data_IF_691704633324
#
_entry.id   IF_691704633324
#
_cell.length_a   1.000
_cell.length_b   1.000
_cell.length_c   1.000
_cell.angle_alpha   90.00
_cell.angle_beta   90.00
_cell.angle_gamma   90.00
#
_symmetry.space_group_name_H-M   'P 1'
#
loop_
_entity.id
_entity.type
_entity.pdbx_description
1 polymer ?
#
# COMPACT_ATOMS: atom_id res chain seq x y z
N UNK A 1 -55.41 8.91 28.09
CA UNK A 1 -55.04 7.82 26.63
C UNK A 1 -53.76 8.28 25.70
N UNK A 2 -52.98 8.84 26.50
CA UNK A 2 -51.98 9.82 25.08
C UNK A 2 -50.94 9.29 25.61
N UNK A 3 -49.93 9.58 27.10
CA UNK A 3 -48.57 9.08 27.16
C UNK A 3 -47.93 7.63 26.72
N UNK A 4 -48.63 6.87 26.29
CA UNK A 4 -48.39 5.54 25.74
C UNK A 4 -47.89 5.39 24.07
N UNK A 5 -48.75 6.28 23.71
CA UNK A 5 -48.58 6.56 21.67
C UNK A 5 -47.21 7.29 21.58
N UNK A 6 -46.47 8.81 22.89
CA UNK A 6 -45.62 8.70 22.81
C UNK A 6 -44.25 8.34 22.72
N UNK A 7 -44.55 7.31 23.73
CA UNK A 7 -43.10 6.36 24.06
C UNK A 7 -43.27 5.64 22.80
N UNK A 8 -44.41 5.06 22.01
CA UNK A 8 -44.21 4.01 20.75
C UNK A 8 -43.61 4.90 20.23
N UNK A 9 -44.06 6.17 19.45
CA UNK A 9 -43.54 7.13 18.66
C UNK A 9 -41.89 7.45 19.26
N UNK A 10 -41.83 7.59 20.20
CA UNK A 10 -40.17 7.76 20.45
C UNK A 10 -39.38 6.51 20.21
N UNK A 11 -39.72 5.38 20.73
CA UNK A 11 -39.04 4.17 20.05
C UNK A 11 -38.45 4.26 18.80
N UNK A 12 -39.99 4.34 17.54
CA UNK A 12 -39.43 4.11 16.52
C UNK A 12 -38.69 5.14 15.95
N UNK A 13 -38.66 6.58 16.01
CA UNK A 13 -37.69 7.62 16.36
C UNK A 13 -36.22 7.35 16.45
N UNK A 14 -36.21 6.44 17.68
CA UNK A 14 -34.86 6.07 17.95
C UNK A 14 -34.03 5.22 16.83
N UNK A 15 -35.07 4.03 17.10
CA UNK A 15 -34.57 3.28 16.27
C UNK A 15 -34.18 3.39 14.70
N UNK A 16 -35.38 4.12 14.21
CA UNK A 16 -34.69 5.03 12.83
C UNK A 16 -33.16 5.68 12.50
N UNK A 17 -33.44 6.10 13.47
CA UNK A 17 -31.74 7.19 14.04
C UNK A 17 -30.73 6.04 14.21
N UNK A 18 -31.05 5.13 14.99
CA UNK A 18 -29.85 4.22 15.11
C UNK A 18 -29.80 3.64 13.85
N UNK A 19 -30.45 3.08 12.76
CA UNK A 19 -30.40 2.38 11.66
C UNK A 19 -29.78 2.98 10.30
N UNK A 20 -30.60 4.78 10.79
CA UNK A 20 -29.29 5.75 9.50
C UNK A 20 -28.11 6.18 10.01
N UNK A 21 -27.53 6.00 11.50
CA UNK A 21 -26.35 6.45 12.40
C UNK A 21 -25.45 4.94 12.08
N UNK A 22 -25.93 3.94 11.49
CA UNK A 22 -25.21 2.39 11.30
C UNK A 22 -24.87 2.34 10.09
N UNK A 23 -25.22 3.19 9.09
CA UNK A 23 -25.14 3.22 7.55
C UNK A 23 -24.05 4.19 7.17
N UNK A 24 -23.85 5.40 8.00
CA UNK A 24 -22.57 6.52 8.03
C UNK A 24 -21.75 5.85 8.53
N UNK A 25 -21.91 5.10 9.77
CA UNK A 25 -20.34 4.29 9.89
C UNK A 25 -19.36 3.37 8.80
N UNK A 26 -20.44 3.11 8.55
CA UNK A 26 -19.60 2.30 7.07
C UNK A 26 -19.46 2.38 5.94
N UNK A 27 -20.58 3.55 5.35
CA UNK A 27 -20.20 4.40 4.33
C UNK A 27 -19.19 5.25 4.69
N UNK A 28 -18.20 5.75 5.55
CA UNK A 28 -17.39 6.79 5.78
C UNK A 28 -15.57 5.56 5.93
N UNK A 29 -16.05 4.29 6.50
CA UNK A 29 -15.06 3.55 6.30
C UNK A 29 -14.91 3.15 4.64
N UNK A 30 -15.86 2.31 4.32
CA UNK A 30 -15.97 2.23 2.80
C UNK A 30 -15.35 3.48 1.73
N UNK A 31 -15.87 5.28 1.88
CA UNK A 31 -15.57 6.04 1.62
C UNK A 31 -13.98 6.29 1.58
N UNK A 32 -13.92 6.75 2.96
CA UNK A 32 -11.94 6.55 3.00
C UNK A 32 -11.14 5.44 2.35
N UNK A 33 -11.80 4.20 2.27
CA UNK A 33 -11.34 3.10 1.49
C UNK A 33 -11.31 3.42 -0.28
N UNK A 34 -11.98 3.96 -0.49
CA UNK A 34 -12.52 4.49 -1.88
C UNK A 34 -11.57 5.84 -2.10
N UNK A 35 -11.74 6.44 -1.49
CA UNK A 35 -10.94 7.58 -2.05
C UNK A 35 -9.46 7.72 -1.41
N UNK A 36 -8.73 6.58 -0.77
CA UNK A 36 -7.56 6.11 -1.22
C UNK A 36 -7.09 5.35 -2.34
N UNK A 37 -8.01 4.97 -3.42
CA UNK A 37 -8.23 4.31 -4.46
C UNK A 37 -7.92 5.05 -5.39
N UNK A 38 -8.23 6.04 -5.41
CA UNK A 38 -8.62 7.80 -6.57
C UNK A 38 -7.52 8.56 -7.13
N UNK A 39 -5.86 8.57 -6.43
CA UNK A 39 -4.90 9.30 -6.75
C UNK A 39 -4.03 8.73 -7.46
N UNK A 40 -4.56 8.72 -9.05
CA UNK A 40 -4.22 8.25 -10.38
C UNK A 40 -3.35 8.55 -11.11
N UNK A 41 -2.62 9.92 -10.89
CA UNK A 41 -1.83 10.21 -12.04
C UNK A 41 -0.86 10.75 -11.45
N UNK A 42 0.51 9.52 -11.73
CA UNK A 42 1.62 10.28 -12.77
C UNK A 42 2.41 9.38 -12.33
N UNK A 43 2.93 8.13 -13.18
CA UNK A 43 4.51 7.62 -13.98
C UNK A 43 3.83 7.30 -15.33
N UNK A 44 4.93 7.95 -15.86
CA UNK A 44 5.03 7.90 -17.47
C UNK A 44 5.80 6.66 -17.45
N UNK A 45 5.31 5.24 -18.21
CA UNK A 45 5.56 4.86 -19.45
C UNK A 45 6.75 3.83 -19.09
N UNK A 46 6.16 2.92 -18.52
CA UNK A 46 6.98 1.20 -18.51
C UNK A 46 6.42 0.42 -17.07
N UNK A 47 5.67 0.80 -16.53
CA UNK A 47 5.62 0.51 -15.29
C UNK A 47 4.10 0.61 -14.53
N UNK A 48 3.01 -0.21 -15.14
CA UNK A 48 1.65 0.08 -15.10
C UNK A 48 1.43 0.29 -13.05
N UNK A 49 2.36 0.26 -12.52
CA UNK A 49 2.41 -0.56 -11.20
C UNK A 49 1.77 1.41 -10.51
N UNK A 50 0.43 1.39 -9.85
CA UNK A 50 -0.31 2.56 -8.75
C UNK A 50 0.77 2.89 -7.44
N UNK A 51 0.93 3.72 -6.97
CA UNK A 51 1.39 3.46 -6.12
C UNK A 51 0.40 4.07 -5.08
N UNK A 52 0.34 4.10 -3.62
CA UNK A 52 -0.48 4.55 -2.41
C UNK A 52 -0.36 6.08 -2.13
N UNK A 53 -1.57 6.98 -1.52
CA UNK A 53 -1.16 8.31 -1.63
C UNK A 53 -0.14 8.75 -0.18
N UNK A 54 0.62 9.81 -0.56
CA UNK A 54 1.35 10.11 0.46
C UNK A 54 3.10 9.34 -0.08
N UNK A 55 3.03 8.61 -0.45
CA UNK A 55 4.27 8.44 -1.41
C UNK A 55 5.32 9.37 -1.86
N UNK A 56 6.26 9.89 -1.41
CA UNK A 56 7.02 11.03 -2.11
C UNK A 56 8.39 9.59 -2.39
N UNK A 57 8.78 10.14 -3.75
CA UNK A 57 9.86 9.45 -4.54
C UNK A 57 11.07 9.99 -3.83
N UNK A 58 11.84 9.15 -3.22
CA UNK A 58 13.31 9.42 -2.88
C UNK A 58 13.86 9.64 -4.15
N UNK A 59 14.20 11.68 -4.16
CA UNK A 59 14.81 12.20 -5.50
C UNK A 59 16.04 11.69 -6.01
N UNK A 60 16.43 11.32 -4.87
CA UNK A 60 18.17 10.47 -4.88
C UNK A 60 18.01 9.29 -5.93
N UNK A 61 18.20 9.25 -7.01
CA UNK A 61 18.72 7.90 -8.11
C UNK A 61 19.58 7.14 -7.55
N UNK A 62 20.72 8.12 -7.32
CA UNK A 62 22.56 7.48 -6.90
C UNK A 62 22.50 7.16 -6.05
N UNK A 63 21.68 7.15 -4.73
CA UNK A 63 20.82 6.10 -3.24
C UNK A 63 20.27 4.60 -3.75
N UNK A 64 19.10 4.87 -4.88
CA UNK A 64 18.62 4.09 -4.90
C UNK A 64 19.63 3.25 -6.38
N UNK A 65 20.51 3.13 -6.63
CA UNK A 65 21.29 2.50 -7.48
C UNK A 65 22.74 1.97 -6.82
N UNK A 66 22.82 2.39 -5.36
CA UNK A 66 23.60 2.26 -4.66
C UNK A 66 22.62 1.31 -3.51
N UNK A 67 21.74 0.87 -3.31
CA UNK A 67 21.25 0.02 -2.56
C UNK A 67 20.60 -1.16 -2.69
N UNK A 68 20.51 -0.95 -3.75
CA UNK A 68 19.53 -2.43 -4.59
C UNK A 68 20.62 -3.29 -4.98
N UNK A 69 22.12 -2.96 -5.36
CA UNK A 69 22.43 -3.97 -5.53
C UNK A 69 23.06 -5.30 -4.27
N UNK A 70 22.62 -4.32 -3.27
CA UNK A 70 22.91 -4.73 -1.78
C UNK A 70 21.67 -5.46 -1.52
N UNK A 71 20.70 -5.10 -1.88
CA UNK A 71 19.61 -5.52 -1.69
C UNK A 71 19.16 -7.13 -2.08
N UNK A 72 19.53 -7.08 -4.02
CA UNK A 72 19.58 -8.27 -4.44
C UNK A 72 20.50 -9.14 -4.85
N UNK A 73 21.90 -8.68 -4.31
CA UNK A 73 22.83 -9.49 -4.10
C UNK A 73 23.18 -10.20 -5.58
N UNK A 74 23.11 -11.68 -5.17
CA UNK A 74 23.64 -12.19 -6.52
C UNK A 74 22.44 -12.21 -7.89
N UNK A 75 21.57 -11.59 -7.38
CA UNK A 75 20.18 -11.71 -8.51
C UNK A 75 20.59 -10.46 -9.00
N UNK A 76 20.81 -9.33 -8.78
CA UNK A 76 21.15 -8.01 -8.91
C UNK A 76 21.23 -8.13 -10.77
N UNK A 77 21.74 -8.99 -11.93
CA UNK A 77 22.15 -9.32 -13.19
C UNK A 77 20.30 -9.24 -13.57
N UNK A 78 19.27 -9.66 -12.85
CA UNK A 78 18.15 -10.20 -13.79
C UNK A 78 17.05 -9.10 -13.71
N UNK A 79 17.64 -7.63 -12.90
CA UNK A 79 16.73 -6.87 -12.80
C UNK A 79 17.56 -5.39 -13.33
N UNK A 80 16.68 -4.31 -14.16
CA UNK A 80 16.97 -3.55 -14.31
C UNK A 80 17.00 -2.33 -14.66
N UNK A 81 15.92 -2.24 -13.63
CA UNK A 81 15.41 -0.83 -13.39
C UNK A 81 15.24 -0.81 -11.79
N UNK A 82 15.53 0.43 -11.38
CA UNK A 82 14.96 0.42 -9.77
C UNK A 82 14.65 2.00 -9.19
N UNK A 83 13.52 1.61 -8.34
CA UNK A 83 12.76 3.22 -7.71
C UNK A 83 12.55 3.05 -6.06
N UNK A 84 13.48 4.08 -5.62
CA UNK A 84 13.49 4.51 -3.89
C UNK A 84 12.40 5.36 -3.63
N UNK A 85 11.44 4.90 -2.73
CA UNK A 85 10.41 5.50 -2.24
C UNK A 85 10.27 5.51 -0.87
N UNK A 86 9.68 7.08 -0.39
CA UNK A 86 9.37 7.11 1.17
C UNK A 86 7.86 7.20 1.30
N UNK A 87 7.00 6.58 1.99
CA UNK A 87 5.58 7.16 2.38
C UNK A 87 5.70 7.79 3.94
N UNK A 88 5.29 9.05 4.21
CA UNK A 88 5.34 9.55 5.64
C UNK A 88 3.70 9.34 5.95
N UNK A 89 3.65 10.08 7.23
CA UNK A 89 2.55 10.45 7.94
C UNK A 89 1.51 9.14 8.21
N UNK A 90 0.71 9.14 7.65
CA UNK A 90 -0.82 8.17 7.83
C UNK A 90 0.07 6.47 7.45
N UNK A 91 1.01 6.47 6.63
CA UNK A 91 1.56 5.53 6.32
C UNK A 91 2.58 4.66 7.31
N UNK A 92 3.34 5.85 8.32
CA UNK A 92 3.75 5.56 9.60
C UNK A 92 2.74 4.56 10.25
N UNK A 93 1.93 5.29 10.82
CA UNK A 93 0.50 4.95 11.32
C UNK A 93 -0.04 3.70 11.16
N UNK A 94 -0.04 3.17 9.99
CA UNK A 94 -0.55 2.06 9.67
C UNK A 94 0.58 1.57 8.76
N UNK A 95 1.06 1.15 8.94
CA UNK A 95 2.52 0.56 8.00
C UNK A 95 2.38 -0.76 7.47
N UNK A 96 1.29 -1.46 8.44
CA UNK A 96 0.93 -2.88 7.78
C UNK A 96 0.13 -2.72 7.13
N UNK A 97 -0.96 -1.87 6.56
CA UNK A 97 -2.04 -1.58 5.71
C UNK A 97 -1.27 -1.26 4.43
N UNK A 98 -0.69 -0.53 5.02
CA UNK A 98 0.34 0.26 3.44
C UNK A 98 0.84 -0.72 2.66
N UNK A 99 1.84 -1.20 3.29
CA UNK A 99 2.49 -2.63 2.77
C UNK A 99 1.63 -3.48 1.91
N UNK A 100 0.67 -4.13 2.61
CA UNK A 100 -0.58 -5.10 1.99
C UNK A 100 -1.11 -3.93 0.87
N UNK A 101 -1.65 -2.40 0.47
CA UNK A 101 -2.35 -1.81 -0.38
C UNK A 101 -1.06 -1.52 -1.12
N UNK A 102 0.00 -1.76 -0.78
CA UNK A 102 0.97 -2.25 -2.08
C UNK A 102 1.11 -3.50 -3.06
N UNK A 103 1.40 -4.49 -2.26
CA UNK A 103 1.37 -5.95 -2.33
C UNK A 103 -0.01 -5.87 -3.83
N UNK A 104 -1.31 -5.01 -2.92
CA UNK A 104 -2.29 -5.38 -4.15
C UNK A 104 -2.21 -4.30 -4.97
N UNK A 105 -1.15 -3.52 -5.29
CA UNK A 105 -1.04 -2.67 -6.56
C UNK A 105 -0.61 -3.46 -7.41
N UNK A 106 0.58 -4.09 -6.52
CA UNK A 106 1.48 -5.22 -8.19
C UNK A 106 0.13 -6.44 -8.49
N UNK A 107 -0.44 -6.71 -7.65
CA UNK A 107 -1.49 -7.77 -8.13
C UNK A 107 -2.66 -7.24 -9.01
N UNK A 108 -2.87 -6.27 -8.98
CA UNK A 108 -3.78 -5.00 -9.69
C UNK A 108 -2.88 -5.38 -11.24
N UNK A 109 -1.53 -4.92 -11.05
CA UNK A 109 -0.86 -4.96 -12.23
C UNK A 109 -0.43 -5.97 -12.98
N UNK A 110 -1.00 -7.11 -12.54
CA UNK A 110 -0.53 -8.51 -13.22
C UNK A 110 0.53 -9.26 -12.77
N UNK A 111 0.85 -8.87 -11.56
CA UNK A 111 2.15 -9.68 -10.71
C UNK A 111 2.04 -10.16 -9.78
N UNK A 112 1.73 -11.54 -9.44
CA UNK A 112 1.44 -12.22 -8.47
C UNK A 112 2.29 -12.22 -7.42
N UNK A 113 2.30 -12.87 -5.97
CA UNK A 113 3.55 -12.91 -4.74
C UNK A 113 3.79 -14.19 -5.27
N UNK A 114 4.89 -14.54 -5.42
CA UNK A 114 5.63 -15.67 -5.22
C UNK A 114 6.60 -16.37 -3.80
N UNK A 115 6.99 -15.19 -3.82
CA UNK A 115 7.85 -15.77 -2.41
C UNK A 115 7.98 -14.23 -1.70
N UNK A 116 7.98 -14.27 -0.38
CA UNK A 116 8.49 -13.11 0.41
C UNK A 116 9.65 -13.47 1.76
N UNK A 117 10.53 -12.94 1.96
CA UNK A 117 11.92 -12.99 2.86
C UNK A 117 12.21 -12.46 3.34
N UNK A 118 12.70 -12.53 4.36
CA UNK A 118 13.62 -11.35 5.45
C UNK A 118 15.48 -11.39 4.71
N UNK A 119 15.11 -10.16 4.23
CA UNK A 119 16.93 -9.23 3.89
C UNK A 119 17.51 -8.69 4.61
N UNK A 120 18.99 -8.50 4.82
CA UNK A 120 19.66 -7.73 5.96
C UNK A 120 20.79 -6.97 4.93
N UNK A 121 20.90 -5.73 5.07
CA UNK A 121 21.55 -5.10 4.45
C UNK A 121 22.55 -4.03 5.41
N UNK A 122 23.39 -4.32 5.70
CA UNK A 122 24.20 -3.59 6.59
C UNK A 122 23.42 -3.74 8.25
N UNK A 123 23.15 -2.58 8.83
CA UNK A 123 22.20 -2.49 10.01
C UNK A 123 20.39 -2.76 9.61
N UNK A 124 20.22 -2.51 8.22
CA UNK A 124 19.15 -2.50 8.43
C UNK A 124 18.50 -3.30 7.32
N UNK A 125 17.25 -3.68 8.24
CA UNK A 125 16.34 -5.62 8.30
C UNK A 125 15.51 -4.89 6.82
N UNK A 126 14.85 -5.28 5.76
CA UNK A 126 14.13 -5.65 4.92
C UNK A 126 13.38 -6.40 4.39
N UNK A 127 12.43 -6.70 4.32
CA UNK A 127 11.43 -7.42 3.90
C UNK A 127 11.30 -7.09 2.25
N UNK A 128 11.84 -8.07 1.57
CA UNK A 128 11.62 -9.08 -0.02
C UNK A 128 10.14 -9.52 -0.10
N UNK A 129 9.91 -9.24 -1.09
CA UNK A 129 8.88 -9.91 -1.89
C UNK A 129 8.92 -9.98 -3.27
N UNK A 130 8.73 -11.25 -3.59
CA UNK A 130 9.07 -11.33 -4.94
C UNK A 130 7.67 -11.73 -5.75
N UNK A 131 7.27 -11.34 -6.80
CA UNK A 131 6.63 -11.56 -7.66
C UNK A 131 6.96 -11.25 -9.37
N UNK A 132 6.10 -12.09 -9.73
CA UNK A 132 5.79 -12.72 -11.86
C UNK A 132 4.62 -12.22 -12.49
N UNK A 133 4.83 -11.78 -13.25
CA UNK A 133 3.26 -12.08 -14.48
C UNK A 133 3.67 -13.49 -15.07
N UNK A 134 2.07 -13.23 -15.97
CA UNK A 134 1.99 -14.70 -16.76
C UNK A 134 3.31 -14.62 -17.67
N UNK A 135 3.89 -13.90 -17.98
CA UNK A 135 5.15 -14.19 -19.14
C UNK A 135 6.07 -14.74 -17.97
N UNK A 136 6.33 -14.75 -17.22
CA UNK A 136 7.53 -14.91 -16.19
C UNK A 136 8.40 -13.72 -15.93
N UNK A 137 8.07 -12.58 -15.98
CA UNK A 137 8.70 -11.47 -15.96
C UNK A 137 8.52 -10.93 -14.59
N UNK A 138 9.90 -11.06 -13.32
CA UNK A 138 10.26 -10.46 -12.43
C UNK A 138 10.32 -9.40 -11.87
N UNK A 139 9.23 -9.01 -10.73
CA UNK A 139 9.25 -8.02 -9.64
C UNK A 139 9.37 -7.77 -8.54
N UNK A 140 9.96 -7.32 -7.05
CA UNK A 140 10.84 -7.96 -6.41
C UNK A 140 10.63 -6.01 -5.48
N UNK A 141 9.35 -5.95 -4.22
CA UNK A 141 9.18 -4.99 -3.57
C UNK A 141 10.02 -5.25 -2.54
N UNK A 142 10.81 -4.66 -2.03
CA UNK A 142 11.82 -4.10 -0.60
C UNK A 142 11.49 -3.14 -0.05
N UNK A 143 10.57 -3.59 1.62
CA UNK A 143 10.31 -2.52 2.42
C UNK A 143 11.07 -2.98 3.57
N UNK A 144 11.51 -1.89 4.17
CA UNK A 144 11.97 -1.42 5.80
C UNK A 144 10.82 -0.60 6.22
N UNK A 145 10.47 -0.91 7.18
CA UNK A 145 9.61 0.12 7.99
C UNK A 145 10.62 0.67 9.20
N UNK A 146 10.57 2.23 8.95
CA UNK A 146 11.25 3.16 10.45
C UNK A 146 10.03 3.78 10.71
N UNK A 147 10.70 4.34 12.10
CA UNK A 147 9.80 5.18 12.88
C UNK A 147 9.20 6.17 12.19
N UNK A 148 9.82 7.18 11.15
CA UNK A 148 9.73 8.35 10.52
C UNK A 148 9.01 7.91 8.77
N UNK A 149 8.69 6.85 8.85
CA UNK A 149 8.62 6.32 7.46
C UNK A 149 8.32 4.89 6.98
N UNK A 150 7.86 4.70 5.69
CA UNK A 150 8.18 3.44 5.07
C UNK A 150 8.73 3.41 4.09
N UNK A 151 9.89 2.91 4.23
CA UNK A 151 10.40 3.14 3.20
C UNK A 151 10.44 1.64 1.71
N UNK A 152 10.48 1.87 0.76
CA UNK A 152 9.96 0.72 -0.68
C UNK A 152 11.09 0.84 -1.57
N UNK A 153 11.90 -0.02 -2.21
CA UNK A 153 12.14 -0.55 -3.10
C UNK A 153 11.74 -1.09 -4.17
N UNK A 154 11.84 -0.79 -5.45
CA UNK A 154 10.64 -1.40 -6.74
C UNK A 154 12.03 -1.92 -7.41
N UNK A 155 11.91 -3.06 -7.97
CA UNK A 155 13.14 -3.15 -8.37
C UNK A 155 12.23 -4.25 -9.87
N UNK A 156 12.80 -3.56 -11.51
CA UNK A 156 12.00 -4.76 -12.48
C UNK A 156 12.61 -5.49 -12.88
N UNK A 157 11.81 -6.67 -13.31
CA UNK A 157 12.96 -7.65 -14.14
C UNK A 157 13.44 -7.12 -15.66
N UNK A 158 14.31 -7.80 -16.04
CA UNK A 158 14.89 -7.17 -17.87
C UNK A 158 13.83 -8.19 -18.43
#
# INVERSE_FOLDING_TARGET
MTTSRYAEDMKRAIAVLAVLSCSLASAQTVAELLTVTAIQSTLDKTLTIRLPTGTSFVSNRAYADKLAPSLLAAESPKFGEYQLFVARGYATRLADAYVANLKTSFAASGFMESASRTVKVGADTWTRTDFANDEGRPMALFVTKRADGVYFLTATGK
#
